data_IF_494487769711
#
_entry.id   IF_494487769711
#
_cell.length_a   1.000
_cell.length_b   1.000
_cell.length_c   1.000
_cell.angle_alpha   90.00
_cell.angle_beta   90.00
_cell.angle_gamma   90.00
#
_symmetry.space_group_name_H-M   'P 1'
#
loop_
_entity.id
_entity.type
_entity.pdbx_description
1 polymer ?
#
# COMPACT_ATOMS: atom_id res chain seq x y z
N UNK A 1 -10.34 28.40 1.17
CA UNK A 1 -11.08 27.73 0.65
C UNK A 1 -11.84 26.34 1.22
N UNK A 2 -13.18 26.14 1.63
CA UNK A 2 -13.55 25.06 2.50
C UNK A 2 -13.07 23.67 1.46
N UNK A 3 -11.71 23.08 1.76
CA UNK A 3 -11.49 21.61 1.45
C UNK A 3 -12.37 20.97 2.07
N UNK A 4 -13.25 19.81 1.71
CA UNK A 4 -13.97 18.69 2.09
C UNK A 4 -13.12 18.19 2.13
N UNK A 5 -12.24 17.57 3.76
CA UNK A 5 -11.40 16.56 4.01
C UNK A 5 -11.69 15.32 3.28
N UNK A 6 -11.73 15.03 2.24
CA UNK A 6 -12.25 13.33 1.81
C UNK A 6 -11.51 13.52 0.17
N UNK A 7 -10.74 11.81 0.45
CA UNK A 7 -10.13 11.48 -0.62
C UNK A 7 -10.46 11.87 -2.28
N UNK A 8 -10.57 11.73 -3.41
CA UNK A 8 -10.57 11.77 -4.48
C UNK A 8 -11.37 10.43 -4.84
N UNK A 9 -11.09 9.15 -3.95
CA UNK A 9 -11.89 7.79 -4.76
C UNK A 9 -10.56 7.02 -5.42
N UNK A 10 -9.28 7.50 -5.32
CA UNK A 10 -8.55 6.39 -6.05
C UNK A 10 -7.11 6.50 -4.90
N UNK A 11 -6.25 5.91 -5.19
CA UNK A 11 -4.58 5.81 -4.64
C UNK A 11 -3.73 5.22 -5.53
N UNK A 12 -2.63 5.48 -5.37
CA UNK A 12 -1.04 5.05 -5.84
C UNK A 12 -0.62 3.95 -4.81
N UNK A 13 -0.20 2.26 -5.04
CA UNK A 13 0.57 1.88 -4.07
C UNK A 13 1.70 1.70 -5.00
N UNK A 14 2.77 1.38 -4.61
CA UNK A 14 4.04 0.79 -5.33
C UNK A 14 4.37 -0.36 -4.53
N UNK A 15 4.23 -1.50 -4.91
CA UNK A 15 4.65 -2.96 -4.38
C UNK A 15 5.81 -3.24 -4.71
N UNK A 16 7.03 -3.75 -3.61
CA UNK A 16 8.31 -4.25 -3.97
C UNK A 16 8.55 -5.03 -5.48
N UNK A 17 7.78 -5.82 -5.02
CA UNK A 17 7.68 -7.31 -5.60
C UNK A 17 6.10 -7.31 -6.78
N UNK A 18 6.27 -7.47 -8.24
CA UNK A 18 5.54 -7.59 -8.93
C UNK A 18 4.13 -8.82 -8.40
N UNK A 19 4.83 -10.21 -8.11
CA UNK A 19 3.79 -10.83 -7.56
C UNK A 19 2.55 -10.47 -6.50
N UNK A 20 3.27 -10.07 -5.77
CA UNK A 20 2.41 -9.63 -4.70
C UNK A 20 1.57 -8.42 -4.77
N UNK A 21 1.98 -7.63 -6.05
CA UNK A 21 0.52 -6.89 -6.65
C UNK A 21 -0.21 -7.38 -7.40
N UNK A 22 0.14 -8.32 -7.87
CA UNK A 22 -1.16 -9.86 -8.57
C UNK A 22 -1.57 -10.08 -7.67
N UNK A 23 -1.18 -10.72 -6.33
CA UNK A 23 -2.13 -10.99 -5.81
C UNK A 23 -2.93 -10.01 -4.51
N UNK A 24 -2.76 -9.06 -4.84
CA UNK A 24 -3.14 -7.81 -4.52
C UNK A 24 -4.72 -7.77 -5.40
N UNK A 25 -4.30 -7.42 -6.36
CA UNK A 25 -5.47 -6.86 -7.50
C UNK A 25 -6.49 -8.12 -7.61
N UNK A 26 -5.90 -9.71 -7.90
CA UNK A 26 -6.76 -11.15 -7.42
C UNK A 26 -7.83 -10.83 -6.05
N UNK A 27 -7.26 -10.42 -5.15
CA UNK A 27 -8.15 -10.71 -3.73
C UNK A 27 -8.55 -9.57 -3.41
N UNK A 28 -8.88 -8.08 -4.05
CA UNK A 28 -9.48 -7.15 -3.76
C UNK A 28 -9.89 -6.29 -4.65
N UNK A 29 -10.11 -6.62 -6.05
CA UNK A 29 -10.93 -6.22 -7.62
C UNK A 29 -11.77 -6.44 -6.66
N UNK A 30 -12.97 -5.61 -7.61
CA UNK A 30 -14.64 -6.04 -7.49
C UNK A 30 -14.98 -6.63 -5.90
N UNK A 31 -14.30 -6.17 -4.80
CA UNK A 31 -14.74 -6.15 -3.28
C UNK A 31 -15.55 -4.66 -3.11
N UNK A 32 -16.44 -4.91 -2.09
CA UNK A 32 -16.96 -3.74 -1.52
C UNK A 32 -16.63 -3.08 -0.13
N UNK A 33 -16.19 -1.74 -0.52
CA UNK A 33 -15.74 -0.88 0.37
C UNK A 33 -17.22 -0.95 1.70
N UNK A 34 -16.86 -1.71 3.04
CA UNK A 34 -17.76 -1.96 3.79
C UNK A 34 -17.88 -0.78 5.06
N UNK A 35 -16.54 0.16 5.00
CA UNK A 35 -16.96 0.42 6.08
C UNK A 35 -17.60 1.98 5.95
N UNK A 36 -18.40 2.36 5.08
CA UNK A 36 -19.04 3.65 5.18
C UNK A 36 -20.34 3.05 3.88
N UNK A 37 -21.76 3.90 4.22
CA UNK A 37 -22.88 3.29 3.32
C UNK A 37 -22.60 3.86 2.17
N UNK A 38 -21.37 3.43 1.69
CA UNK A 38 -21.18 3.74 0.06
C UNK A 38 -21.46 2.33 -0.84
N UNK A 39 -21.42 1.94 -1.99
CA UNK A 39 -21.77 0.52 -2.88
C UNK A 39 -20.57 0.79 -3.75
N UNK A 40 -19.31 1.46 -3.39
CA UNK A 40 -18.00 1.53 -4.15
C UNK A 40 -17.28 0.31 -3.96
N UNK A 41 -17.08 -0.61 -5.40
CA UNK A 41 -16.34 -1.69 -5.14
C UNK A 41 -14.85 -0.99 -5.52
N UNK A 42 -13.87 -1.65 -5.42
CA UNK A 42 -12.72 -0.98 -5.45
C UNK A 42 -12.09 -2.07 -7.23
N UNK A 43 -11.22 -1.51 -7.78
CA UNK A 43 -11.01 -1.54 -8.63
C UNK A 43 -8.90 -1.49 -8.89
N UNK A 44 -8.72 -2.44 -9.46
CA UNK A 44 -6.89 -2.18 -9.04
C UNK A 44 -6.69 -2.81 -10.74
N UNK A 45 -6.02 -1.50 -11.02
CA UNK A 45 -4.89 -1.38 -12.32
C UNK A 45 -3.77 -0.60 -12.11
N UNK A 46 -2.59 -1.12 -13.25
CA UNK A 46 -1.94 -0.97 -13.36
C UNK A 46 -1.49 0.44 -13.56
N UNK A 47 -0.61 1.71 -13.12
CA UNK A 47 -0.61 3.03 -13.10
C UNK A 47 0.28 3.35 -14.08
N UNK A 48 0.30 4.29 -14.80
CA UNK A 48 0.75 4.69 -15.57
C UNK A 48 2.55 5.21 -15.33
N UNK A 49 2.54 5.21 -14.10
CA UNK A 49 4.19 5.57 -13.53
C UNK A 49 3.84 4.29 -12.79
N UNK A 50 5.26 3.59 -13.05
CA UNK A 50 5.91 2.20 -12.36
C UNK A 50 6.87 2.45 -11.85
N UNK A 51 6.90 1.88 -10.97
CA UNK A 51 8.51 1.89 -10.46
C UNK A 51 8.85 3.20 -9.17
N UNK A 52 9.29 2.63 -7.80
CA UNK A 52 9.76 3.60 -6.69
C UNK A 52 10.74 5.32 -7.33
N UNK A 53 11.17 4.62 -7.62
CA UNK A 53 11.80 5.42 -8.46
C UNK A 53 11.24 6.75 -9.27
N UNK A 54 10.41 6.76 -10.35
CA UNK A 54 9.99 7.43 -11.15
C UNK A 54 8.38 7.63 -10.43
N UNK A 55 8.07 7.18 -9.15
CA UNK A 55 7.30 7.60 -8.47
C UNK A 55 7.54 8.74 -7.60
N UNK A 56 8.72 8.63 -7.18
CA UNK A 56 9.74 9.45 -6.41
C UNK A 56 9.93 11.03 -6.78
N UNK A 57 10.44 10.78 -8.16
CA UNK A 57 10.83 12.10 -9.27
C UNK A 57 9.34 12.82 -9.06
N UNK A 58 8.13 12.34 -9.48
CA UNK A 58 6.81 12.79 -10.30
C UNK A 58 6.06 13.48 -8.89
N UNK A 59 5.97 12.64 -7.90
CA UNK A 59 5.58 13.22 -6.53
C UNK A 59 6.14 13.77 -5.39
N UNK A 60 7.39 13.92 -5.54
CA UNK A 60 8.01 14.25 -4.64
C UNK A 60 8.02 15.87 -4.41
N UNK A 61 7.95 16.41 -5.52
CA UNK A 61 7.97 17.73 -6.02
C UNK A 61 6.38 18.47 -6.24
N UNK A 62 5.17 17.49 -6.26
CA UNK A 62 3.71 17.63 -6.68
C UNK A 62 3.42 18.20 -5.44
N UNK A 63 2.62 19.20 -5.57
CA UNK A 63 1.46 19.69 -4.72
C UNK A 63 0.84 19.11 -3.73
N UNK A 64 0.49 18.02 -3.60
CA UNK A 64 0.14 16.95 -2.96
C UNK A 64 1.42 16.60 -2.00
N UNK A 65 2.36 16.50 -2.06
CA UNK A 65 3.22 16.50 -1.48
C UNK A 65 4.06 17.75 -0.35
N UNK A 66 3.52 19.26 -1.02
CA UNK A 66 3.47 20.28 -0.15
C UNK A 66 2.08 20.43 0.56
N UNK A 67 1.61 19.53 1.08
CA UNK A 67 0.18 19.83 1.94
C UNK A 67 0.55 20.47 3.07
N UNK A 68 -0.33 21.05 3.70
CA UNK A 68 -0.33 21.54 4.82
C UNK A 68 0.18 20.65 5.87
N UNK A 69 -1.21 20.10 5.93
CA UNK A 69 -1.16 18.58 6.95
C UNK A 69 0.13 17.62 6.58
N UNK A 70 0.92 17.35 7.14
CA UNK A 70 1.76 16.23 6.33
C UNK A 70 1.21 14.52 6.34
N UNK A 71 -0.82 14.56 6.73
CA UNK A 71 -0.87 13.26 6.58
C UNK A 71 -1.84 13.37 5.47
N UNK A 72 -1.55 14.13 4.37
CA UNK A 72 -2.25 14.26 3.06
C UNK A 72 -0.92 14.32 1.99
N UNK A 73 0.25 13.82 2.77
CA UNK A 73 1.39 13.89 1.45
C UNK A 73 1.45 12.30 0.99
N UNK A 74 2.07 12.20 0.25
CA UNK A 74 2.86 10.56 -0.01
C UNK A 74 3.86 10.33 0.83
N UNK A 75 3.43 9.28 0.81
CA UNK A 75 4.65 8.24 2.18
C UNK A 75 5.80 7.44 0.85
N UNK A 76 6.96 8.21 1.35
CA UNK A 76 8.12 7.22 0.73
C UNK A 76 8.41 6.46 1.66
N UNK A 77 8.40 5.26 1.70
CA UNK A 77 9.56 4.38 2.60
C UNK A 77 10.65 3.51 1.70
N UNK A 78 11.96 4.10 2.20
CA UNK A 78 13.28 3.24 1.26
C UNK A 78 12.56 1.52 1.12
N UNK A 79 13.00 1.08 -0.39
CA UNK A 79 12.50 -0.16 -0.22
C UNK A 79 13.17 -1.06 1.12
N UNK A 80 12.63 -2.46 1.58
CA UNK A 80 12.92 -3.13 2.60
C UNK A 80 13.94 -4.11 2.09
N UNK A 81 15.30 -3.67 1.67
CA UNK A 81 16.20 -4.19 1.64
C UNK A 81 17.84 -3.71 2.33
N UNK A 82 17.18 -3.02 3.40
CA UNK A 82 17.94 -3.84 4.65
C UNK A 82 17.83 -4.67 5.49
N UNK A 83 17.54 -6.16 5.11
CA UNK A 83 17.15 -7.00 5.92
C UNK A 83 18.35 -7.70 6.71
N UNK A 84 19.26 -6.53 7.26
CA UNK A 84 20.57 -6.50 8.20
C UNK A 84 20.42 -6.71 9.35
N UNK A 85 18.79 -5.61 9.92
CA UNK A 85 18.31 -5.66 11.34
C UNK A 85 17.14 -6.10 11.32
N UNK A 86 16.13 -7.38 11.43
CA UNK A 86 15.10 -7.38 11.69
C UNK A 86 15.64 -8.46 12.70
N UNK A 87 15.25 -7.78 14.26
CA UNK A 87 15.66 -8.40 15.23
C UNK A 87 14.54 -9.71 14.91
N UNK A 88 15.57 -11.08 15.48
CA UNK A 88 14.89 -12.23 15.53
C UNK A 88 14.03 -12.58 16.31
N UNK A 89 12.90 -12.29 15.47
CA UNK A 89 11.36 -12.55 15.99
C UNK A 89 10.77 -12.37 17.71
N UNK A 90 9.87 -11.02 17.68
CA UNK A 90 9.01 -10.45 18.53
C UNK A 90 7.82 -11.36 17.90
N UNK A 91 7.27 -12.16 18.49
CA UNK A 91 6.11 -12.76 18.11
C UNK A 91 4.84 -12.37 18.43
N UNK A 92 4.97 -10.74 19.18
CA UNK A 92 4.06 -9.95 19.26
C UNK A 92 3.44 -9.01 18.25
N UNK A 93 4.07 -8.75 17.19
CA UNK A 93 3.75 -7.47 16.32
C UNK A 93 2.72 -8.06 15.23
N UNK A 94 2.60 -9.43 14.93
CA UNK A 94 1.64 -10.43 14.16
C UNK A 94 0.80 -10.89 14.55
N UNK A 95 0.64 -11.10 16.76
CA UNK A 95 -0.27 -10.99 17.19
C UNK A 95 -1.09 -10.05 17.06
N UNK A 96 -0.89 -8.44 17.02
CA UNK A 96 -1.71 -7.66 17.39
C UNK A 96 -2.16 -7.26 15.95
N UNK A 97 -2.04 -7.82 14.76
CA UNK A 97 -2.73 -7.61 13.70
C UNK A 97 -3.71 -8.42 13.63
N UNK A 98 -4.61 -9.26 13.82
CA UNK A 98 -5.86 -10.04 14.33
C UNK A 98 -6.36 -10.35 12.45
N UNK A 99 -5.28 -10.76 11.90
CA UNK A 99 -5.65 -10.62 10.29
C UNK A 99 -5.29 -12.29 10.25
N UNK A 100 -6.84 -12.89 10.74
CA UNK A 100 -7.07 -14.47 10.27
C UNK A 100 -6.55 -14.86 8.93
N UNK A 101 -5.78 -15.43 8.41
CA UNK A 101 -5.89 -16.70 7.58
C UNK A 101 -4.51 -16.28 5.98
N UNK A 102 -3.61 -15.69 6.40
CA UNK A 102 -2.55 -16.05 5.71
C UNK A 102 -1.64 -17.54 5.74
N UNK A 103 -2.48 -18.95 4.41
CA UNK A 103 -1.38 -19.83 4.76
C UNK A 103 0.10 -19.72 5.57
N UNK A 104 1.03 -20.54 6.42
CA UNK A 104 1.73 -20.35 6.32
C UNK A 104 2.84 -21.04 4.84
N UNK A 105 3.78 -20.07 4.59
CA UNK A 105 5.05 -20.24 3.42
C UNK A 105 5.31 -21.88 3.56
N UNK A 106 5.07 -22.79 2.57
CA UNK A 106 5.66 -23.66 2.67
C UNK A 106 7.31 -23.92 2.63
N UNK A 107 7.92 -25.22 2.99
CA UNK A 107 8.91 -24.90 2.63
C UNK A 107 9.71 -24.60 1.39
N UNK A 108 10.58 -24.07 1.37
CA UNK A 108 11.49 -23.55 0.03
C UNK A 108 11.96 -24.83 -0.39
N UNK A 109 12.22 -24.79 -1.76
CA UNK A 109 12.92 -25.62 -2.17
C UNK A 109 14.29 -26.46 -2.34
N UNK A 110 14.74 -27.17 -1.64
CA UNK A 110 16.00 -27.79 -1.46
C UNK A 110 17.10 -27.38 -2.49
#
# INVERSE_FOLDING_TARGET
AHSSAVNLGYCFINFVDTPVANDFAEAFSGMRMRRFRSNKTVVVAAATIQGYANNFEYYSSARVAQAEDPQFRPIFAPPAHSHAYWPPAHEDVWNACDVQGFPPAGPDPA
#
